data_IF_546830421434
#
_entry.id   IF_546830421434
#
_cell.length_a   1.000
_cell.length_b   1.000
_cell.length_c   1.000
_cell.angle_alpha   90.00
_cell.angle_beta   90.00
_cell.angle_gamma   90.00
#
_symmetry.space_group_name_H-M   'P 1'
#
loop_
_entity.id
_entity.type
_entity.pdbx_description
1 polymer ?
#
# COMPACT_ATOMS: atom_id res chain seq x y z
N UNK A 1 -8.23 22.13 0.62
CA UNK A 1 -9.28 21.34 -0.33
C UNK A 1 -8.61 19.81 -0.12
N UNK A 2 -9.51 19.04 0.83
CA UNK A 2 -9.06 17.65 0.41
C UNK A 2 -10.21 16.77 -0.32
N UNK A 3 -9.22 15.36 -0.96
CA UNK A 3 -10.26 14.84 -1.89
C UNK A 3 -10.31 13.88 -1.60
N UNK A 4 -11.42 13.46 -1.25
CA UNK A 4 -12.65 12.28 -0.68
C UNK A 4 -12.54 10.73 -2.01
N UNK A 5 -11.70 10.00 -1.60
CA UNK A 5 -11.84 8.99 -1.97
C UNK A 5 -12.70 7.48 -1.31
N UNK A 6 -14.22 7.67 -1.75
CA UNK A 6 -14.77 6.41 -1.18
C UNK A 6 -14.16 4.89 -1.88
N UNK A 7 -14.23 4.06 -0.76
CA UNK A 7 -13.71 2.98 -0.68
C UNK A 7 -14.78 1.69 -0.32
N UNK A 8 -15.02 0.74 -1.22
CA UNK A 8 -15.59 0.12 -0.94
C UNK A 8 -15.43 -1.35 0.10
N UNK A 9 -16.11 -1.52 0.89
CA UNK A 9 -15.95 -2.53 2.35
C UNK A 9 -16.20 -4.01 1.58
N UNK A 10 -15.93 -4.84 0.97
CA UNK A 10 -15.88 -5.88 -0.01
C UNK A 10 -16.59 -6.91 1.56
N UNK A 11 -17.48 -6.67 1.69
CA UNK A 11 -17.94 -7.89 3.13
C UNK A 11 -19.00 -8.25 3.16
N UNK A 12 -19.57 -8.36 1.71
CA UNK A 12 -21.11 -8.90 1.45
C UNK A 12 -22.40 -8.01 1.76
N UNK A 13 -21.48 -6.42 1.50
CA UNK A 13 -22.81 -5.03 2.06
C UNK A 13 -22.90 -4.80 0.68
N UNK A 14 -24.27 -4.20 0.50
CA UNK A 14 -24.72 -3.73 -1.09
C UNK A 14 -24.05 -2.74 -1.32
N UNK A 15 -23.44 -2.77 -3.06
CA UNK A 15 -22.49 -1.64 -3.21
C UNK A 15 -23.24 -0.72 -3.61
N UNK A 16 -24.56 -0.43 -3.55
CA UNK A 16 -25.49 0.93 -3.23
C UNK A 16 -25.67 1.52 -1.87
N UNK A 17 -25.62 0.76 -1.00
CA UNK A 17 -25.57 1.55 0.16
C UNK A 17 -23.90 2.35 0.81
N UNK A 18 -24.44 3.72 0.87
CA UNK A 18 -22.88 4.64 1.30
C UNK A 18 -22.36 3.72 2.76
N UNK A 19 -22.97 3.40 3.31
CA UNK A 19 -22.74 2.99 4.46
C UNK A 19 -21.85 1.97 4.57
N UNK A 20 -21.76 0.99 3.10
CA UNK A 20 -20.64 -0.20 2.72
C UNK A 20 -19.19 0.65 2.11
N UNK A 21 -19.35 2.29 1.98
CA UNK A 21 -18.02 2.88 1.62
C UNK A 21 -16.97 3.35 2.89
N UNK A 22 -15.45 3.00 3.15
CA UNK A 22 -14.81 3.77 4.14
C UNK A 22 -14.54 5.22 3.30
N UNK A 23 -14.27 6.26 3.92
CA UNK A 23 -14.20 7.70 3.66
C UNK A 23 -12.86 7.37 3.65
N UNK A 24 -12.09 7.93 2.11
CA UNK A 24 -10.78 7.79 2.63
C UNK A 24 -10.04 9.74 1.94
N UNK A 25 -10.00 10.37 2.77
CA UNK A 25 -9.44 11.77 2.45
C UNK A 25 -7.62 11.93 1.58
N UNK A 26 -7.39 12.29 0.76
CA UNK A 26 -5.78 12.37 0.39
C UNK A 26 -5.62 13.87 0.92
N UNK A 27 -4.42 13.98 1.82
CA UNK A 27 -4.03 15.50 2.19
C UNK A 27 -3.07 15.69 1.34
N UNK A 28 -2.72 16.66 0.96
CA UNK A 28 -1.34 17.71 0.28
C UNK A 28 -0.23 17.08 1.00
N UNK A 29 0.68 17.06 0.05
CA UNK A 29 2.24 16.35 0.83
C UNK A 29 2.29 17.72 1.87
N UNK A 30 2.31 18.94 1.91
CA UNK A 30 2.57 19.77 2.85
C UNK A 30 1.80 19.83 4.09
N UNK A 31 0.45 19.62 4.02
CA UNK A 31 -0.23 18.86 5.43
C UNK A 31 0.04 18.32 5.93
N UNK A 32 0.72 17.08 5.39
CA UNK A 32 1.47 15.81 5.95
C UNK A 32 2.75 15.82 7.04
N UNK A 33 3.41 16.65 5.87
CA UNK A 33 4.77 17.51 6.68
C UNK A 33 4.33 18.50 7.99
N UNK A 34 3.47 18.96 7.79
CA UNK A 34 3.19 20.13 8.86
C UNK A 34 2.33 19.48 10.00
N UNK A 35 1.56 18.41 9.85
CA UNK A 35 1.02 17.64 10.84
C UNK A 35 1.90 16.74 11.47
N UNK A 36 2.98 16.18 10.61
CA UNK A 36 4.22 15.54 11.13
C UNK A 36 4.87 16.44 12.20
N UNK A 37 5.45 17.13 11.73
CA UNK A 37 5.90 18.27 12.52
C UNK A 37 5.40 18.55 14.22
N UNK A 38 3.72 19.67 13.43
CA UNK A 38 3.17 19.56 14.40
C UNK A 38 2.92 18.34 16.22
N UNK A 39 3.04 17.21 15.07
CA UNK A 39 2.95 15.84 16.32
C UNK A 39 4.27 16.01 17.07
N UNK A 40 4.95 15.87 16.14
CA UNK A 40 6.52 15.75 17.42
C UNK A 40 7.01 16.91 18.20
N UNK A 41 6.15 18.33 18.15
CA UNK A 41 6.15 19.18 18.89
C UNK A 41 5.37 19.58 20.05
N UNK A 42 4.67 17.97 20.19
CA UNK A 42 3.40 17.94 20.82
C UNK A 42 3.87 16.39 21.74
N UNK A 43 4.69 15.87 20.65
CA UNK A 43 4.65 14.23 21.68
C UNK A 43 4.56 13.87 23.20
N UNK A 44 6.09 14.45 23.63
CA UNK A 44 6.12 14.74 24.90
C UNK A 44 5.05 15.13 26.15
N UNK A 45 4.15 15.85 25.33
CA UNK A 45 2.51 16.18 26.40
C UNK A 45 1.59 15.33 25.93
N UNK A 46 1.29 14.76 24.75
CA UNK A 46 0.47 13.23 24.40
C UNK A 46 0.94 12.47 25.05
N UNK A 47 2.39 12.09 25.09
CA UNK A 47 2.58 10.71 25.84
C UNK A 47 2.20 10.58 27.40
N UNK A 48 2.47 12.00 27.96
CA UNK A 48 2.23 12.08 29.52
C UNK A 48 0.70 11.41 29.96
N UNK A 49 0.11 11.92 29.03
CA UNK A 49 -1.49 11.94 29.20
C UNK A 49 -2.07 10.89 28.60
N UNK A 50 -1.53 9.59 28.09
CA UNK A 50 -1.80 8.29 27.54
C UNK A 50 -1.92 7.35 28.97
N UNK A 51 -3.27 6.73 28.39
CA UNK A 51 -3.23 5.56 29.31
C UNK A 51 -2.10 4.75 29.12
N UNK A 52 -1.30 4.16 30.68
CA UNK A 52 -0.67 3.02 30.58
C UNK A 52 -1.25 1.86 29.84
N UNK A 53 -2.16 1.33 29.67
CA UNK A 53 -3.13 0.37 28.73
C UNK A 53 -3.14 0.31 27.24
N UNK A 54 -3.48 1.97 27.18
CA UNK A 54 -3.19 2.34 25.68
C UNK A 54 -2.39 1.54 24.90
N UNK A 55 -2.61 0.18 23.89
CA UNK A 55 -1.59 0.30 22.68
C UNK A 55 -1.48 0.85 21.42
N UNK A 56 -2.72 1.28 20.89
CA UNK A 56 -3.18 1.81 20.09
C UNK A 56 -2.51 2.91 19.97
N UNK A 57 -1.43 3.84 18.63
CA UNK A 57 -1.14 5.02 18.05
C UNK A 57 0.16 5.51 19.36
N UNK A 58 0.36 4.22 20.35
CA UNK A 58 1.39 4.80 20.93
C UNK A 58 2.69 4.87 20.57
N UNK A 59 3.49 5.54 21.02
CA UNK A 59 4.89 5.12 19.95
C UNK A 59 6.08 3.85 21.21
N UNK A 60 6.43 3.71 20.31
CA UNK A 60 7.04 2.12 20.67
C UNK A 60 6.23 1.55 21.59
N UNK A 61 5.07 1.12 21.32
CA UNK A 61 4.31 0.04 22.36
C UNK A 61 3.29 -0.70 20.96
N UNK A 62 3.13 -1.89 20.59
CA UNK A 62 2.80 -2.44 20.22
C UNK A 62 0.77 -2.76 20.04
N UNK A 63 0.38 -2.51 19.30
CA UNK A 63 -1.56 -2.92 19.73
C UNK A 63 -1.44 -4.83 20.12
N UNK A 64 -0.17 -5.68 19.92
CA UNK A 64 -0.30 -6.85 19.73
C UNK A 64 -0.37 -7.24 21.50
N UNK A 65 0.17 -6.35 22.19
CA UNK A 65 0.06 -6.75 23.75
C UNK A 65 -1.14 -6.52 24.23
N UNK A 66 -2.04 -5.66 24.12
CA UNK A 66 -3.20 -5.36 24.41
C UNK A 66 -3.93 -7.30 24.11
N UNK A 67 -3.80 -7.40 22.56
CA UNK A 67 -4.53 -9.09 22.34
C UNK A 67 -3.59 -9.91 23.42
N UNK A 68 -2.30 -9.83 23.54
CA UNK A 68 -1.96 -10.91 23.85
C UNK A 68 -2.27 -11.21 25.47
N UNK A 69 -2.27 -10.25 26.23
CA UNK A 69 -3.02 -9.59 27.90
C UNK A 69 -4.73 -10.60 27.49
N UNK A 70 -5.36 -10.27 26.61
CA UNK A 70 -6.67 -10.56 26.65
C UNK A 70 -6.63 -11.86 26.39
N UNK A 71 -5.79 -12.78 25.46
CA UNK A 71 -5.69 -13.84 25.23
C UNK A 71 -5.31 -14.50 26.22
N UNK A 72 -4.14 -14.37 27.08
CA UNK A 72 -3.61 -14.96 28.57
C UNK A 72 -4.69 -14.90 29.56
N UNK A 73 -5.54 -14.09 29.55
CA UNK A 73 -7.24 -14.31 30.95
C UNK A 73 -7.99 -14.62 29.91
N UNK A 74 -8.35 -15.10 29.05
CA UNK A 74 -8.80 -16.24 27.96
C UNK A 74 -8.38 -17.71 28.73
N UNK A 75 -7.19 -17.71 28.27
CA UNK A 75 -6.46 -18.55 28.17
C UNK A 75 -6.50 -19.00 30.57
N UNK A 76 -6.20 -18.70 31.11
CA UNK A 76 -6.32 -18.43 32.48
C UNK A 76 -8.00 -18.88 33.02
N UNK A 77 -8.44 -17.76 32.60
CA UNK A 77 -9.92 -18.16 33.29
C UNK A 77 -10.61 -19.34 32.56
N UNK A 78 -10.34 -19.80 31.70
CA UNK A 78 -10.63 -21.13 31.01
C UNK A 78 -10.12 -22.69 32.05
N UNK A 79 -8.80 -22.31 32.32
CA UNK A 79 -8.26 -23.52 32.83
C UNK A 79 -8.50 -23.57 34.00
N UNK A 80 -8.73 -22.39 34.78
CA UNK A 80 -9.49 -22.26 36.46
C UNK A 80 -10.57 -22.48 35.98
N UNK A 81 -11.21 -22.46 35.47
CA UNK A 81 -13.12 -23.20 34.87
C UNK A 81 -13.59 -21.65 35.74
N UNK A 82 -12.94 -20.51 35.45
CA UNK A 82 -13.71 -19.02 36.07
C UNK A 82 -14.39 -18.70 35.25
N UNK A 83 -15.23 -17.70 35.62
CA UNK A 83 -16.19 -16.90 34.83
C UNK A 83 -15.57 -16.10 34.58
N UNK A 84 -15.17 -15.52 33.55
CA UNK A 84 -14.63 -14.42 32.49
C UNK A 84 -15.70 -13.74 31.64
N UNK A 85 -15.71 -12.44 32.10
CA UNK A 85 -16.76 -11.49 31.46
C UNK A 85 -16.03 -10.39 30.67
N UNK A 86 -15.95 -10.72 29.30
CA UNK A 86 -15.35 -9.54 28.44
C UNK A 86 -16.21 -8.42 27.61
N UNK A 87 -16.22 -7.69 27.64
CA UNK A 87 -17.17 -6.00 27.52
C UNK A 87 -16.27 -5.62 26.32
N UNK A 88 -16.60 -5.74 25.26
CA UNK A 88 -15.94 -4.88 24.00
C UNK A 88 -16.92 -3.74 23.47
N UNK A 89 -15.70 -3.01 23.59
CA UNK A 89 -17.09 -1.03 22.76
C UNK A 89 -16.20 -1.06 21.68
N UNK A 90 -17.25 -0.54 20.70
CA UNK A 90 -16.63 -0.81 19.22
C UNK A 90 -17.16 1.19 18.75
N UNK A 91 -16.39 1.79 18.83
CA UNK A 91 -16.73 3.61 18.58
C UNK A 91 -17.33 3.38 17.11
N UNK A 92 -18.64 3.17 16.55
CA UNK A 92 -19.11 3.47 15.13
C UNK A 92 -18.84 4.66 14.54
N UNK A 93 -17.74 4.53 13.46
CA UNK A 93 -17.45 5.60 12.77
C UNK A 93 -16.57 6.51 13.32
N UNK A 94 -15.65 5.84 14.19
CA UNK A 94 -14.95 7.18 15.74
C UNK A 94 -14.52 8.06 14.78
N UNK A 95 -13.24 8.35 13.53
CA UNK A 95 -13.02 9.40 13.06
C UNK A 95 -14.06 10.38 12.44
N UNK A 96 -15.12 9.59 11.45
CA UNK A 96 -16.08 10.46 10.97
C UNK A 96 -16.90 11.41 11.73
N UNK A 97 -17.64 10.75 12.72
CA UNK A 97 -18.21 11.02 13.82
C UNK A 97 -17.37 12.45 15.26
N UNK A 98 -15.99 12.71 14.56
CA UNK A 98 -15.22 13.21 15.73
C UNK A 98 -15.41 14.75 15.85
N UNK A 99 -15.87 15.73 16.44
CA UNK A 99 -16.17 16.64 16.99
C UNK A 99 -15.36 17.85 16.91
N UNK A 100 -14.86 18.53 15.81
CA UNK A 100 -13.86 19.53 15.71
C UNK A 100 -13.61 20.38 17.00
N UNK A 101 -15.20 20.77 17.90
CA UNK A 101 -14.88 21.70 19.08
C UNK A 101 -14.45 20.93 19.76
N UNK A 102 -14.86 19.39 20.55
CA UNK A 102 -14.50 18.96 21.46
C UNK A 102 -13.09 18.71 21.61
N UNK A 103 -12.31 18.24 20.29
CA UNK A 103 -10.80 18.15 19.96
C UNK A 103 -10.53 19.30 19.98
N UNK A 104 -10.63 20.18 20.00
CA UNK A 104 -9.99 21.22 19.92
C UNK A 104 -10.04 22.08 20.98
N UNK A 105 -11.00 22.02 22.13
CA UNK A 105 -11.04 22.20 23.32
C UNK A 105 -10.80 20.99 24.07
N UNK A 106 -10.68 19.54 24.32
CA UNK A 106 -9.53 18.79 24.64
C UNK A 106 -8.35 18.97 24.40
N UNK A 107 -7.22 19.48 23.06
CA UNK A 107 -6.01 19.43 23.03
C UNK A 107 -5.53 20.95 23.87
N UNK A 108 -6.62 22.01 23.61
CA UNK A 108 -6.28 23.26 24.58
C UNK A 108 -6.09 22.66 26.23
N UNK A 109 -6.91 21.77 26.84
CA UNK A 109 -6.97 21.26 28.09
C UNK A 109 -5.87 20.66 28.21
N UNK A 110 -5.09 19.58 27.65
CA UNK A 110 -4.21 18.96 27.95
C UNK A 110 -2.53 19.81 27.34
N UNK A 111 -2.60 21.18 27.44
CA UNK A 111 -1.45 21.86 27.35
C UNK A 111 -1.07 21.89 25.97
N UNK A 112 -1.71 21.82 24.60
CA UNK A 112 -1.22 22.30 22.99
C UNK A 112 -1.76 24.04 23.61
N UNK A 113 -1.55 24.73 23.30
CA UNK A 113 -1.53 25.82 23.32
C UNK A 113 -1.14 26.91 22.45
N UNK A 114 -1.08 28.33 22.49
CA UNK A 114 -0.24 29.47 21.74
C UNK A 114 -0.47 29.35 20.62
N UNK A 115 0.46 29.05 19.27
CA UNK A 115 0.52 29.34 17.82
C UNK A 115 0.39 27.85 17.56
N UNK A 116 0.66 26.60 17.99
CA UNK A 116 0.54 25.06 18.31
C UNK A 116 -1.10 24.87 18.07
N UNK A 117 -1.88 25.46 19.09
CA UNK A 117 -3.10 25.25 19.12
C UNK A 117 -3.93 26.41 17.59
N UNK A 118 -3.52 27.34 17.85
CA UNK A 118 -3.93 28.24 16.38
C UNK A 118 -4.10 27.58 15.08
N UNK A 119 -2.43 27.00 14.86
CA UNK A 119 -2.59 26.02 13.67
C UNK A 119 -3.42 24.81 13.38
N UNK A 120 -3.38 24.17 15.12
CA UNK A 120 -4.72 22.79 15.07
C UNK A 120 -5.98 23.42 14.97
N UNK A 121 -6.29 24.75 15.19
CA UNK A 121 -7.41 25.26 14.80
C UNK A 121 -7.74 25.76 13.34
N UNK A 122 -6.45 25.93 12.70
CA UNK A 122 -6.35 26.49 11.38
C UNK A 122 -7.05 25.38 10.46
N UNK A 123 -6.49 24.39 10.75
CA UNK A 123 -6.53 23.00 10.05
C UNK A 123 -7.93 22.47 10.21
N UNK A 124 -8.59 22.83 11.23
CA UNK A 124 -10.14 22.21 11.22
C UNK A 124 -11.20 23.03 11.03
N UNK A 125 -10.89 24.52 11.03
CA UNK A 125 -11.64 25.77 10.75
C UNK A 125 -12.42 25.67 9.50
N UNK A 126 -11.85 25.68 8.10
CA UNK A 126 -12.47 25.57 6.83
C UNK A 126 -12.13 24.22 5.86
N UNK A 127 -12.02 23.16 6.30
CA UNK A 127 -12.30 22.08 5.64
C UNK A 127 -13.44 22.09 4.94
N UNK A 128 -12.69 21.93 3.64
CA UNK A 128 -13.61 21.77 2.53
C UNK A 128 -13.06 20.80 1.48
N UNK A 129 -14.22 19.55 1.37
CA UNK A 129 -13.47 18.58 0.99
C UNK A 129 -14.70 18.05 -0.81
N UNK A 130 -14.30 17.37 -1.48
CA UNK A 130 -15.12 16.75 -2.28
C UNK A 130 -14.73 15.39 -2.44
N UNK A 131 -16.01 14.76 -3.29
CA UNK A 131 -16.03 13.15 -3.34
C UNK A 131 -15.11 13.10 -4.78
N UNK A 132 -14.33 12.16 -4.83
CA UNK A 132 -14.13 11.59 -6.05
C UNK A 132 -14.79 10.48 -6.37
N UNK A 133 -15.34 10.32 -7.46
CA UNK A 133 -16.34 9.41 -7.82
C UNK A 133 -16.88 8.74 -8.91
N UNK A 134 -16.19 7.54 -9.84
CA UNK A 134 -16.14 7.27 -11.49
C UNK A 134 -15.48 8.03 -12.19
N UNK A 135 -14.63 8.73 -11.59
CA UNK A 135 -13.87 10.22 -12.40
C UNK A 135 -14.49 11.51 -12.22
N UNK A 136 -15.83 11.37 -11.86
CA UNK A 136 -16.24 12.58 -11.45
C UNK A 136 -15.90 13.08 -9.90
N UNK A 137 -15.61 14.52 -9.77
CA UNK A 137 -15.65 15.44 -8.53
C UNK A 137 -17.27 15.79 -8.16
N UNK A 138 -17.71 15.57 -7.05
CA UNK A 138 -18.87 16.16 -6.25
C UNK A 138 -18.54 18.59 -6.53
N UNK A 139 -19.09 18.53 -6.05
CA UNK A 139 -19.40 19.97 -5.25
C UNK A 139 -18.75 20.21 -4.06
N UNK A 140 -17.59 20.99 -4.21
CA UNK A 140 -16.85 21.23 -2.37
C UNK A 140 -18.02 21.48 -1.53
N UNK A 141 -17.48 20.74 -0.52
CA UNK A 141 -18.22 20.98 0.74
C UNK A 141 -17.83 20.94 1.78
N UNK A 142 -18.32 21.86 2.91
CA UNK A 142 -17.50 21.75 4.35
C UNK A 142 -17.68 20.19 4.82
N UNK A 143 -16.20 19.57 5.45
CA UNK A 143 -16.55 19.17 6.55
C UNK A 143 -16.65 19.37 7.60
N UNK A 144 -17.89 18.99 8.61
CA UNK A 144 -17.61 19.41 9.89
C UNK A 144 -17.37 18.26 11.23
N UNK A 145 -17.59 17.49 10.54
CA UNK A 145 -16.80 16.14 11.72
C UNK A 145 -15.87 15.45 10.46
N UNK A 146 -14.69 14.80 11.48
CA UNK A 146 -13.81 13.44 10.64
C UNK A 146 -12.41 13.71 10.81
N UNK A 147 -11.67 12.51 10.41
CA UNK A 147 -10.27 12.50 10.32
C UNK A 147 -9.92 11.72 9.04
N UNK A 148 -8.87 11.98 8.74
CA UNK A 148 -8.39 11.45 7.13
C UNK A 148 -7.84 9.90 7.60
N UNK A 149 -8.11 9.11 6.42
CA UNK A 149 -7.50 7.46 6.52
C UNK A 149 -6.98 7.37 4.83
N UNK A 150 -6.32 6.46 5.04
CA UNK A 150 -5.69 5.33 3.90
C UNK A 150 -5.73 4.57 3.48
N UNK A 151 -5.21 3.74 2.88
CA UNK A 151 -5.69 2.34 2.01
C UNK A 151 -4.13 1.59 1.70
N UNK A 152 -4.02 0.28 1.32
CA UNK A 152 -3.12 -0.55 1.35
C UNK A 152 -3.48 -1.36 0.43
N UNK A 153 -2.23 -1.76 -0.49
CA UNK A 153 -1.34 -1.91 -1.62
C UNK A 153 -1.63 -3.80 -2.04
N UNK A 154 -1.62 -3.31 -3.96
CA UNK A 154 -1.89 -5.14 -4.12
C UNK A 154 -0.33 -5.46 -4.34
N UNK A 155 -0.96 -7.16 -4.31
CA UNK A 155 0.50 -7.88 -4.21
C UNK A 155 1.97 -7.91 -5.47
N UNK A 156 1.40 -7.19 -6.38
CA UNK A 156 2.53 -6.98 -7.72
C UNK A 156 3.22 -5.29 -7.16
N UNK A 157 2.21 -4.19 -6.14
CA UNK A 157 3.04 -3.30 -6.10
C UNK A 157 4.04 -3.43 -4.76
N UNK A 158 3.91 -4.04 -3.96
CA UNK A 158 5.05 -4.62 -3.24
C UNK A 158 6.30 -5.08 -3.83
N UNK A 159 5.77 -5.67 -4.94
CA UNK A 159 7.41 -6.61 -5.83
C UNK A 159 7.72 -5.09 -6.79
N UNK A 160 6.96 -4.55 -7.32
CA UNK A 160 7.80 -2.89 -7.88
C UNK A 160 8.18 -1.79 -6.81
N UNK A 161 7.56 -1.86 -5.38
CA UNK A 161 8.35 -0.85 -4.73
C UNK A 161 9.82 -1.47 -4.13
N UNK A 162 9.74 -3.16 -4.60
CA UNK A 162 10.98 -3.62 -3.49
C UNK A 162 10.94 -3.50 -1.99
N UNK A 163 9.44 -3.71 -1.78
CA UNK A 163 9.07 -3.58 -0.36
C UNK A 163 8.07 -4.37 0.28
N UNK A 164 8.22 -5.27 1.64
CA UNK A 164 7.54 -6.64 2.32
C UNK A 164 5.98 -6.15 2.18
N UNK A 165 4.70 -6.95 2.03
CA UNK A 165 3.87 -6.81 2.45
C UNK A 165 3.85 -6.07 3.90
N UNK A 166 2.90 -5.68 4.53
CA UNK A 166 2.59 -4.68 6.40
C UNK A 166 2.94 -6.07 7.44
N UNK A 167 2.52 -7.23 6.27
CA UNK A 167 2.44 -8.73 7.48
C UNK A 167 4.03 -9.40 7.61
N UNK A 168 4.76 -9.51 6.73
CA UNK A 168 5.91 -10.05 6.42
C UNK A 168 6.52 -9.16 7.87
N UNK A 169 6.36 -7.04 7.74
CA UNK A 169 6.81 -6.59 9.04
C UNK A 169 6.89 -7.12 10.42
N UNK A 170 5.17 -7.16 10.26
CA UNK A 170 4.66 -7.51 11.61
C UNK A 170 5.27 -8.65 11.86
N UNK A 171 5.60 -10.09 11.09
CA UNK A 171 5.98 -11.36 11.60
C UNK A 171 7.36 -10.92 11.98
N UNK A 172 8.26 -10.55 10.98
CA UNK A 172 9.30 -9.96 11.46
C UNK A 172 9.38 -9.10 13.10
N UNK A 173 8.98 -8.47 13.11
CA UNK A 173 8.89 -7.95 14.73
C UNK A 173 8.31 -9.03 15.95
N UNK A 174 7.19 -9.88 15.68
CA UNK A 174 7.56 -10.74 16.35
C UNK A 174 8.40 -12.05 16.50
N UNK A 175 9.38 -12.23 16.00
CA UNK A 175 10.43 -13.08 15.87
C UNK A 175 11.32 -12.19 16.69
N UNK A 176 11.88 -11.18 16.49
CA UNK A 176 12.97 -9.98 17.14
C UNK A 176 12.49 -9.73 18.61
N UNK A 177 10.90 -9.56 18.84
CA UNK A 177 10.36 -9.82 20.29
C UNK A 177 10.73 -10.63 20.88
N UNK A 178 10.42 -11.94 19.98
CA UNK A 178 10.72 -13.62 20.95
C UNK A 178 11.70 -13.58 20.67
N UNK A 179 12.90 -13.38 20.23
CA UNK A 179 14.50 -13.26 20.44
C UNK A 179 14.93 -12.63 21.59
N UNK A 180 14.52 -11.57 21.84
CA UNK A 180 14.63 -10.72 22.96
C UNK A 180 14.35 -11.43 24.08
N UNK A 181 12.95 -11.70 24.40
CA UNK A 181 12.29 -12.54 25.53
C UNK A 181 13.48 -14.08 25.52
N UNK A 182 13.72 -15.06 24.81
CA UNK A 182 14.31 -16.50 24.92
C UNK A 182 15.96 -16.09 25.27
N UNK A 183 16.76 -14.10 24.95
CA UNK A 183 17.98 -14.27 25.33
C UNK A 183 17.88 -13.73 27.22
N UNK A 184 16.95 -13.18 27.37
CA UNK A 184 16.65 -13.08 28.80
C UNK A 184 16.10 -13.52 29.80
N UNK A 185 17.09 -14.55 30.53
CA UNK A 185 16.88 -15.74 31.06
C UNK A 185 16.18 -15.10 32.40
N UNK A 186 16.29 -14.49 32.86
CA UNK A 186 16.05 -13.60 34.04
C UNK A 186 14.46 -13.06 34.22
N UNK A 187 13.83 -13.06 32.69
CA UNK A 187 12.70 -12.37 33.27
C UNK A 187 11.53 -13.66 32.78
N UNK A 188 10.60 -12.46 33.51
CA UNK A 188 9.09 -13.13 34.08
C UNK A 188 8.74 -13.60 32.30
N UNK A 189 8.67 -13.09 31.33
CA UNK A 189 8.35 -13.48 29.83
C UNK A 189 9.35 -14.58 29.85
N UNK A 190 10.42 -14.98 29.44
CA UNK A 190 10.90 -16.09 29.62
C UNK A 190 10.87 -17.55 30.68
N UNK A 191 10.26 -17.35 31.59
CA UNK A 191 9.85 -18.59 32.21
C UNK A 191 8.05 -18.29 32.09
N UNK A 192 7.24 -17.76 31.73
CA UNK A 192 6.06 -17.90 31.02
C UNK A 192 6.56 -18.95 29.28
N UNK A 193 7.53 -18.01 28.89
CA UNK A 193 7.54 -18.90 27.42
C UNK A 193 7.49 -20.50 27.87
N UNK A 194 8.48 -21.09 29.07
CA UNK A 194 8.52 -22.19 29.08
C UNK A 194 7.75 -22.95 29.56
N UNK A 195 6.90 -22.45 30.34
CA UNK A 195 5.36 -23.01 31.10
C UNK A 195 4.72 -23.29 29.79
N UNK A 196 4.41 -22.05 28.83
CA UNK A 196 3.17 -21.98 28.14
C UNK A 196 3.13 -22.87 26.63
N UNK A 197 4.76 -22.84 26.62
CA UNK A 197 4.90 -24.14 25.34
C UNK A 197 5.30 -25.49 26.06
N UNK A 198 4.89 -25.82 27.30
CA UNK A 198 4.72 -27.34 27.63
C UNK A 198 3.35 -27.12 27.86
N UNK A 199 2.33 -26.53 28.02
CA UNK A 199 1.21 -26.55 28.38
C UNK A 199 0.18 -27.02 27.49
N UNK A 200 0.27 -25.64 26.69
CA UNK A 200 -0.77 -25.31 25.72
C UNK A 200 -0.45 -26.36 24.34
N UNK A 201 -2.06 -26.66 23.73
CA UNK A 201 -1.99 -27.56 23.01
C UNK A 201 -1.94 -26.44 22.05
N UNK A 202 -1.41 -27.30 20.82
CA UNK A 202 -0.85 -27.07 19.17
C UNK A 202 -2.10 -25.91 18.38
N UNK A 203 -3.69 -26.25 19.03
CA UNK A 203 -5.08 -25.85 18.89
C UNK A 203 -5.25 -24.44 19.94
N UNK A 204 -4.51 -24.10 20.49
CA UNK A 204 -4.90 -22.73 21.61
C UNK A 204 -4.17 -21.45 21.15
N UNK A 205 -4.77 -20.77 21.20
CA UNK A 205 -4.94 -19.11 20.49
C UNK A 205 -3.59 -18.47 21.18
N UNK A 206 -2.80 -18.99 22.00
CA UNK A 206 -1.85 -18.40 22.78
C UNK A 206 -0.87 -17.54 22.33
N UNK A 207 -0.12 -16.45 22.02
CA UNK A 207 1.07 -16.00 21.23
C UNK A 207 2.01 -16.94 21.15
N UNK A 208 2.39 -17.68 22.05
CA UNK A 208 3.43 -18.92 22.17
C UNK A 208 3.36 -19.63 21.12
N UNK A 209 2.30 -20.10 21.17
CA UNK A 209 1.46 -21.32 20.06
C UNK A 209 1.53 -20.41 18.69
N UNK A 210 1.14 -19.33 18.65
CA UNK A 210 0.73 -18.65 17.13
C UNK A 210 2.66 -18.38 16.87
N UNK A 211 3.89 -17.69 17.34
CA UNK A 211 5.07 -18.12 17.48
C UNK A 211 5.35 -19.20 16.56
N UNK A 212 5.00 -20.09 17.42
CA UNK A 212 5.85 -21.75 16.98
C UNK A 212 5.16 -21.84 16.03
N UNK A 213 3.59 -21.64 14.90
CA UNK A 213 3.07 -22.09 14.19
C UNK A 213 3.93 -21.01 12.67
N UNK A 214 4.64 -19.60 13.44
CA UNK A 214 5.26 -18.81 12.51
C UNK A 214 6.39 -19.39 11.82
N UNK A 215 7.16 -19.79 12.93
CA UNK A 215 8.52 -20.41 12.90
C UNK A 215 8.25 -21.53 12.07
N UNK A 216 7.65 -22.47 12.14
CA UNK A 216 7.24 -23.43 11.48
C UNK A 216 6.83 -22.73 10.21
N UNK A 217 6.14 -21.83 9.44
CA UNK A 217 5.85 -21.88 8.03
C UNK A 217 6.88 -20.91 7.77
N UNK A 218 7.78 -20.57 8.63
CA UNK A 218 9.04 -19.98 7.77
C UNK A 218 10.70 -20.92 7.70
N UNK A 219 10.12 -21.63 8.00
CA UNK A 219 11.44 -23.08 8.32
C UNK A 219 12.49 -22.47 9.28
N UNK A 220 11.60 -21.14 10.59
CA UNK A 220 13.19 -20.77 11.03
C UNK A 220 13.46 -22.39 12.41
N UNK A 221 14.31 -21.67 12.79
CA UNK A 221 15.13 -22.68 14.17
C UNK A 221 13.65 -23.16 15.35
N UNK A 222 13.46 -24.22 15.73
CA UNK A 222 12.33 -24.73 16.74
C UNK A 222 12.60 -23.59 17.85
N UNK A 223 11.45 -23.29 18.66
CA UNK A 223 11.40 -22.74 19.66
C UNK A 223 12.01 -23.45 20.77
N UNK A 224 12.46 -24.71 20.77
CA UNK A 224 13.10 -25.89 21.58
C UNK A 224 14.26 -25.11 21.38
N UNK A 225 14.71 -25.51 20.29
CA UNK A 225 16.14 -24.84 19.82
C UNK A 225 17.01 -23.40 20.50
N UNK A 226 15.86 -22.33 20.09
CA UNK A 226 16.07 -20.99 20.70
C UNK A 226 15.74 -20.70 21.98
N UNK A 227 15.00 -21.59 22.61
CA UNK A 227 15.42 -21.74 24.68
C UNK A 227 16.41 -22.01 24.79
N UNK A 228 16.87 -23.08 24.34
CA UNK A 228 18.07 -23.82 24.93
C UNK A 228 19.61 -23.28 24.30
N UNK A 229 19.35 -22.69 23.07
CA UNK A 229 20.94 -22.36 22.49
C UNK A 229 20.55 -20.69 21.92
N UNK A 230 19.80 -19.37 22.24
CA UNK A 230 19.39 -18.32 21.82
C UNK A 230 20.34 -17.98 20.60
N UNK A 231 20.07 -17.84 19.28
CA UNK A 231 21.35 -16.95 18.45
C UNK A 231 21.60 -15.70 18.90
N UNK A 232 23.06 -14.88 18.65
CA UNK A 232 22.84 -13.75 19.38
C UNK A 232 22.32 -12.54 18.54
N UNK A 233 22.06 -11.58 19.16
CA UNK A 233 20.97 -10.75 18.23
C UNK A 233 21.21 -10.27 16.75
N UNK A 234 22.37 -9.60 16.64
CA UNK A 234 23.03 -9.77 14.81
C UNK A 234 22.42 -10.96 14.02
N UNK A 235 22.85 -11.77 14.30
CA UNK A 235 22.59 -13.17 14.01
C UNK A 235 21.19 -13.51 13.55
N UNK A 236 20.17 -13.41 14.71
CA UNK A 236 19.05 -13.70 14.65
C UNK A 236 18.08 -12.52 13.76
N UNK A 237 18.53 -11.34 13.63
CA UNK A 237 17.75 -10.26 13.04
C UNK A 237 18.00 -10.38 11.77
N UNK A 238 19.35 -10.74 11.43
CA UNK A 238 19.79 -10.91 9.96
C UNK A 238 19.09 -12.52 9.37
N UNK A 239 18.97 -13.56 10.24
CA UNK A 239 18.17 -14.74 9.63
C UNK A 239 16.72 -14.54 9.45
N UNK A 240 15.92 -13.65 10.54
CA UNK A 240 14.74 -13.39 10.27
C UNK A 240 13.94 -12.65 9.08
N UNK A 241 15.49 -11.79 8.85
CA UNK A 241 15.28 -10.70 7.97
C UNK A 241 15.00 -11.12 6.37
N UNK A 242 16.41 -12.18 6.39
CA UNK A 242 16.16 -12.99 5.22
C UNK A 242 15.42 -14.15 4.90
N UNK A 243 15.08 -14.90 5.77
CA UNK A 243 13.99 -16.01 5.59
C UNK A 243 12.63 -15.45 5.49
N UNK A 244 12.11 -14.40 6.00
CA UNK A 244 10.71 -13.80 6.01
C UNK A 244 10.77 -12.87 4.50
N UNK A 245 12.09 -12.32 4.27
CA UNK A 245 12.01 -11.60 2.90
C UNK A 245 11.65 -12.72 1.99
N UNK A 246 12.61 -13.63 1.62
CA UNK A 246 12.36 -14.62 0.87
C UNK A 246 11.16 -15.43 0.68
N UNK A 247 10.90 -15.56 1.57
CA UNK A 247 9.36 -16.54 1.27
C UNK A 247 8.08 -15.40 0.78
N UNK A 248 8.01 -14.30 1.41
CA UNK A 248 7.07 -13.36 1.06
C UNK A 248 7.50 -13.41 -0.64
N UNK A 249 8.85 -13.03 -1.15
CA UNK A 249 8.97 -12.58 -2.53
C UNK A 249 8.60 -13.81 -2.98
N UNK A 250 8.60 -15.35 -2.84
CA UNK A 250 8.88 -16.03 -3.72
C UNK A 250 6.91 -16.03 -3.45
N UNK A 251 6.43 -16.14 -2.48
CA UNK A 251 5.08 -16.24 -2.55
C UNK A 251 4.02 -15.04 -3.58
N UNK A 252 4.85 -13.88 -3.42
CA UNK A 252 4.08 -12.51 -4.17
C UNK A 252 4.64 -13.42 -5.91
N UNK A 253 6.01 -13.48 -5.95
CA UNK A 253 6.03 -13.93 -7.52
C UNK A 253 5.15 -14.85 -7.74
N UNK A 254 4.58 -15.99 -7.25
CA UNK A 254 4.02 -16.90 -7.51
C UNK A 254 2.36 -16.11 -7.64
N UNK A 255 1.51 -15.46 -6.53
CA UNK A 255 0.65 -15.10 -6.95
C UNK A 255 0.89 -13.96 -8.06
N UNK A 256 1.43 -13.24 -8.44
CA UNK A 256 2.03 -12.43 -9.64
C UNK A 256 1.64 -12.89 -10.93
N UNK A 257 2.72 -14.35 -11.26
CA UNK A 257 2.71 -14.87 -12.29
C UNK A 257 1.13 -15.86 -12.63
N UNK A 258 0.19 -16.15 -11.85
CA UNK A 258 -1.13 -15.98 -12.26
C UNK A 258 -2.08 -14.37 -12.84
N UNK A 259 -1.72 -13.68 -12.68
CA UNK A 259 -2.22 -12.59 -12.92
C UNK A 259 -2.03 -12.13 -14.48
N UNK A 260 -2.98 -12.34 -15.62
CA UNK A 260 -2.66 -12.18 -16.80
C UNK A 260 -2.67 -10.44 -17.19
N UNK A 261 -2.95 -9.74 -15.83
CA UNK A 261 -2.64 -8.22 -16.31
C UNK A 261 -2.12 -7.85 -16.22
N UNK A 262 -0.70 -9.08 -15.29
CA UNK A 262 1.05 -8.62 -15.27
C UNK A 262 1.47 -9.26 -16.50
N UNK A 263 1.27 -9.62 -17.49
CA UNK A 263 2.03 -10.21 -18.94
C UNK A 263 3.10 -8.97 -19.40
N UNK A 264 2.85 -8.16 -18.88
CA UNK A 264 4.20 -7.23 -19.55
C UNK A 264 5.15 -6.82 -18.40
N UNK A 265 5.04 -7.52 -17.37
CA UNK A 265 6.23 -7.66 -16.25
C UNK A 265 7.13 -9.12 -16.30
N UNK A 266 8.45 -8.98 -16.28
CA UNK A 266 9.16 -10.05 -16.06
C UNK A 266 9.29 -10.14 -14.29
N UNK A 267 8.33 -10.95 -13.82
CA UNK A 267 8.05 -10.98 -12.27
C UNK A 267 9.51 -11.65 -11.95
N UNK A 268 9.92 -12.78 -12.76
CA UNK A 268 11.19 -13.28 -12.08
C UNK A 268 12.74 -12.22 -12.00
N UNK A 269 12.32 -10.91 -12.61
CA UNK A 269 13.64 -10.12 -11.88
C UNK A 269 13.33 -8.95 -10.79
N UNK A 270 11.95 -9.08 -10.58
CA UNK A 270 11.95 -8.65 -9.22
C UNK A 270 12.07 -9.20 -7.88
N UNK A 271 12.41 -8.21 -7.12
CA UNK A 271 12.85 -9.09 -6.05
C UNK A 271 12.64 -7.74 -4.52
N UNK A 272 12.21 -8.31 -3.24
CA UNK A 272 11.96 -7.48 -2.27
C UNK A 272 14.35 -7.21 -1.75
N UNK A 273 13.88 -5.50 -1.59
CA UNK A 273 14.93 -4.55 -1.19
C UNK A 273 15.32 -4.18 -2.31
N UNK A 274 14.90 -4.45 -3.70
CA UNK A 274 15.29 -3.44 -5.02
C UNK A 274 14.17 -3.13 -5.85
N UNK A 275 14.09 -1.97 -6.07
CA UNK A 275 13.04 -1.15 -6.47
C UNK A 275 13.13 -1.54 -8.14
N UNK A 276 11.79 -1.11 -8.71
CA UNK A 276 11.91 -1.49 -10.31
C UNK A 276 12.35 -0.10 -10.70
N UNK A 277 12.50 -0.07 -11.51
CA UNK A 277 13.52 1.01 -13.15
C UNK A 277 12.41 2.20 -12.92
N UNK A 278 10.47 2.02 -12.90
CA UNK A 278 9.96 3.29 -13.20
C UNK A 278 10.20 4.08 -11.81
N UNK A 279 10.70 3.44 -10.63
CA UNK A 279 11.19 4.36 -9.30
C UNK A 279 12.43 4.85 -9.39
N UNK A 280 13.52 4.00 -9.92
CA UNK A 280 14.68 4.40 -10.38
C UNK A 280 14.93 5.73 -10.76
N UNK A 281 14.17 6.01 -11.55
CA UNK A 281 14.32 7.13 -12.46
C UNK A 281 13.23 8.19 -12.37
N UNK A 282 12.95 8.08 -11.26
CA UNK A 282 12.06 9.46 -10.98
C UNK A 282 12.43 9.96 -9.65
N UNK A 283 13.79 9.11 -8.79
CA UNK A 283 14.29 10.29 -7.99
C UNK A 283 12.90 10.40 -6.77
N UNK A 284 13.11 12.32 -6.04
CA UNK A 284 12.66 12.45 -5.51
C UNK A 284 11.56 13.78 -5.88
N UNK A 285 11.49 13.83 -7.32
CA UNK A 285 10.84 14.97 -8.24
C UNK A 285 9.15 14.99 -8.22
N UNK A 286 8.34 15.49 -7.45
CA UNK A 286 6.86 15.07 -7.26
C UNK A 286 6.25 14.73 -8.81
N UNK A 287 6.89 15.86 -9.08
CA UNK A 287 6.12 15.68 -10.34
C UNK A 287 6.51 14.39 -11.19
N UNK A 288 7.68 14.14 -11.43
CA UNK A 288 8.20 13.13 -12.07
C UNK A 288 7.83 11.49 -11.51
N UNK A 289 7.54 11.51 -9.91
CA UNK A 289 7.00 10.48 -9.11
C UNK A 289 5.09 10.11 -9.61
N UNK A 290 4.40 11.49 -10.04
CA UNK A 290 3.15 11.71 -10.50
C UNK A 290 3.24 11.12 -12.17
N UNK A 291 4.03 11.17 -12.84
CA UNK A 291 3.99 10.35 -13.92
C UNK A 291 4.39 9.01 -13.99
N UNK A 292 5.60 8.82 -13.30
CA UNK A 292 5.93 7.38 -13.03
C UNK A 292 4.44 6.33 -12.17
N UNK A 293 3.65 7.27 -11.45
CA UNK A 293 2.66 6.28 -10.54
C UNK A 293 1.64 6.25 -11.76
N UNK A 294 1.05 7.01 -12.60
CA UNK A 294 0.58 6.73 -13.96
C UNK A 294 0.84 5.64 -14.92
N UNK A 295 1.95 5.94 -15.20
CA UNK A 295 2.39 4.26 -15.76
C UNK A 295 2.66 3.40 -14.91
N UNK A 296 2.80 3.08 -13.75
CA UNK A 296 2.91 2.13 -12.88
C UNK A 296 1.23 1.19 -12.93
N UNK A 297 0.43 1.98 -12.71
CA UNK A 297 -1.16 1.78 -12.61
C UNK A 297 -1.07 1.43 -14.32
N UNK A 298 -0.68 1.85 -15.46
CA UNK A 298 -1.02 1.18 -16.54
C UNK A 298 -0.40 -0.19 -16.77
N UNK A 299 0.59 -0.49 -16.16
CA UNK A 299 1.94 -1.94 -15.98
C UNK A 299 1.02 -2.93 -15.42
N UNK A 300 0.61 -2.10 -14.02
CA UNK A 300 0.11 -3.46 -13.20
C UNK A 300 -1.42 -3.84 -13.93
N UNK A 301 -2.07 -2.65 -14.56
CA UNK A 301 -3.42 -3.41 -15.24
C UNK A 301 -5.20 -2.56 -14.38
N UNK A 302 -4.17 -1.33 -13.51
CA UNK A 302 -5.24 -1.44 -12.55
C UNK A 302 -5.56 0.27 -12.89
N UNK A 303 -5.06 0.70 -14.13
CA UNK A 303 -5.20 1.91 -14.94
C UNK A 303 -6.76 1.67 -15.72
N UNK A 304 -7.83 2.40 -15.25
CA UNK A 304 -9.39 2.31 -15.51
C UNK A 304 -9.63 2.44 -16.91
N UNK A 305 -9.05 1.92 -17.78
CA UNK A 305 -9.85 1.73 -19.72
C UNK A 305 -10.93 0.89 -19.63
N UNK A 306 -11.66 0.67 -20.59
CA UNK A 306 -13.25 0.18 -20.55
C UNK A 306 -13.16 -0.81 -20.84
N UNK A 307 -11.90 -1.68 -21.63
CA UNK A 307 -11.73 -2.84 -21.39
C UNK A 307 -10.97 -3.59 -20.05
N UNK A 308 -10.73 -2.93 -19.01
CA UNK A 308 -10.76 -3.64 -17.51
C UNK A 308 -11.67 -3.30 -16.92
N UNK A 309 -12.46 -1.95 -17.34
CA UNK A 309 -14.08 -2.05 -16.68
C UNK A 309 -14.53 -3.26 -16.99
N UNK A 310 -15.18 -3.39 -18.10
CA UNK A 310 -15.96 -4.54 -18.35
C UNK A 310 -15.70 -5.70 -18.30
N UNK A 311 -14.26 -5.91 -17.86
CA UNK A 311 -13.78 -7.41 -17.16
C UNK A 311 -14.15 -7.66 -15.37
N UNK A 312 -14.30 -6.37 -15.25
CA UNK A 312 -15.15 -6.80 -13.59
C UNK A 312 -16.92 -6.69 -13.60
N UNK A 313 -17.19 -5.37 -14.58
CA UNK A 313 -18.82 -5.42 -14.82
C UNK A 313 -19.51 -5.90 -15.86
N UNK A 314 -19.22 -6.68 -16.67
CA UNK A 314 -19.44 -7.33 -17.60
C UNK A 314 -20.66 -7.09 -18.64
N UNK A 315 -21.96 -6.63 -17.59
CA UNK A 315 -23.49 -6.53 -17.51
C UNK A 315 -23.59 -5.19 -17.80
N UNK A 316 -22.54 -4.32 -17.62
CA UNK A 316 -22.70 -3.07 -17.39
C UNK A 316 -22.04 -2.30 -18.42
N UNK A 317 -20.91 -2.94 -18.98
CA UNK A 317 -19.86 -1.47 -19.22
C UNK A 317 -19.79 -2.15 -21.01
N UNK A 318 -19.55 -1.66 -21.59
CA UNK A 318 -19.58 -1.52 -22.99
C UNK A 318 -17.82 -1.96 -22.91
N UNK A 319 -17.21 -2.49 -23.02
CA UNK A 319 -15.17 -2.79 -23.37
C UNK A 319 -15.00 -1.55 -24.96
N UNK A 320 -15.67 -1.33 -25.90
CA UNK A 320 -14.94 -0.02 -26.42
C UNK A 320 -14.27 0.96 -26.06
N UNK A 321 -13.98 1.39 -26.80
CA UNK A 321 -12.93 3.07 -26.99
C UNK A 321 -14.41 4.15 -26.61
N UNK A 322 -14.15 4.68 -25.80
CA UNK A 322 -15.42 5.85 -25.81
C UNK A 322 -15.42 6.88 -26.90
N UNK A 323 -13.97 6.78 -27.07
CA UNK A 323 -13.68 8.26 -28.13
C UNK A 323 -13.53 7.75 -29.59
N UNK A 324 -13.36 6.47 -30.04
CA UNK A 324 -13.06 5.92 -31.45
C UNK A 324 -14.48 4.88 -31.27
N UNK A 325 -14.80 4.42 -30.76
CA UNK A 325 -15.71 3.20 -30.86
C UNK A 325 -15.31 2.07 -32.09
N UNK A 326 -14.06 1.45 -32.20
CA UNK A 326 -13.61 1.27 -33.23
C UNK A 326 -13.16 -0.61 -32.83
N UNK A 327 -13.13 -0.48 -30.82
CA UNK A 327 -13.06 -1.59 -30.49
C UNK A 327 -12.84 -1.53 -29.31
N UNK A 328 -12.08 -2.84 -28.76
CA UNK A 328 -12.12 -2.48 -27.16
C UNK A 328 -10.84 -1.58 -26.46
N UNK A 329 -11.17 -1.03 -25.74
CA UNK A 329 -10.04 -0.13 -24.78
C UNK A 329 -9.07 -0.68 -23.81
N UNK A 330 -8.23 -1.21 -24.48
CA UNK A 330 -6.92 -1.74 -23.98
C UNK A 330 -5.68 -1.25 -23.93
N UNK A 331 -4.93 -1.60 -23.10
CA UNK A 331 -3.51 -0.98 -23.10
C UNK A 331 -3.05 -0.69 -24.52
N UNK A 332 -2.53 -1.49 -25.62
CA UNK A 332 -2.20 -1.42 -26.40
C UNK A 332 -2.87 -1.15 -27.48
N UNK A 333 -4.69 -0.78 -27.40
CA UNK A 333 -4.93 0.47 -28.12
C UNK A 333 -4.99 1.31 -27.71
N UNK A 334 -4.99 1.81 -26.60
CA UNK A 334 -4.58 2.95 -25.99
C UNK A 334 -3.15 3.42 -26.34
N UNK A 335 -2.14 2.89 -25.87
CA UNK A 335 -1.19 3.59 -25.93
C UNK A 335 -0.13 3.27 -27.32
N UNK A 336 -0.99 2.44 -28.44
CA UNK A 336 0.12 2.50 -29.82
C UNK A 336 -0.78 2.99 -30.67
N UNK A 337 -2.65 2.24 -30.67
CA UNK A 337 -3.18 2.49 -32.15
C UNK A 337 -4.17 3.79 -32.23
N UNK A 338 -4.54 3.71 -31.06
CA UNK A 338 -5.76 4.83 -30.67
C UNK A 338 -5.38 6.03 -31.71
N UNK A 339 -6.04 6.02 -33.28
CA UNK A 339 -5.81 7.57 -33.90
C UNK A 339 -5.87 8.90 -33.60
N UNK A 340 -6.95 8.93 -32.19
CA UNK A 340 -7.10 10.29 -32.13
C UNK A 340 -6.41 10.84 -31.07
N UNK A 341 -5.45 10.22 -30.51
CA UNK A 341 -4.06 11.04 -29.75
C UNK A 341 -2.85 10.66 -30.37
N UNK A 342 -2.84 10.37 -31.46
CA UNK A 342 -1.56 10.35 -32.80
C UNK A 342 -0.67 11.41 -32.54
N UNK A 343 -1.45 12.91 -32.31
CA UNK A 343 -0.85 14.72 -32.47
C UNK A 343 -0.30 14.12 -30.96
N UNK A 344 -0.60 13.86 -29.25
CA UNK A 344 0.35 13.82 -28.59
C UNK A 344 1.19 12.88 -28.55
N UNK A 345 0.97 11.54 -29.22
CA UNK A 345 1.76 10.06 -29.30
C UNK A 345 3.25 10.38 -30.15
N UNK A 346 2.97 11.23 -31.33
CA UNK A 346 3.84 11.27 -32.16
C UNK A 346 5.58 11.39 -32.25
N UNK A 347 5.66 12.57 -31.22
CA UNK A 347 6.64 13.50 -30.80
C UNK A 347 7.25 12.31 -29.75
N UNK A 348 6.62 11.48 -29.03
CA UNK A 348 7.70 10.96 -28.43
C UNK A 348 7.80 9.12 -28.65
N UNK A 349 6.94 8.76 -29.60
CA UNK A 349 7.18 7.99 -30.77
C UNK A 349 8.10 8.03 -31.47
N UNK A 350 8.72 9.19 -31.91
CA UNK A 350 9.63 9.55 -32.84
C UNK A 350 10.79 9.60 -31.89
N UNK A 351 10.90 10.52 -30.59
CA UNK A 351 11.97 10.17 -29.73
C UNK A 351 12.11 9.14 -29.57
N UNK A 352 11.76 7.85 -29.07
CA UNK A 352 11.61 6.44 -29.12
C UNK A 352 12.72 5.92 -29.87
N UNK A 353 11.76 6.39 -31.32
CA UNK A 353 12.80 5.55 -32.51
C UNK A 353 13.78 6.01 -32.53
N UNK A 354 14.39 7.00 -32.33
CA UNK A 354 15.74 7.16 -32.61
C UNK A 354 16.86 6.39 -31.33
N UNK A 355 16.05 6.42 -30.03
CA UNK A 355 16.58 5.84 -29.00
C UNK A 355 16.93 3.73 -29.53
N UNK A 356 15.85 3.41 -30.22
CA UNK A 356 15.33 2.03 -31.09
C UNK A 356 16.73 2.06 -31.90
N UNK A 357 16.51 2.95 -32.43
CA UNK A 357 17.85 3.06 -33.81
C UNK A 357 19.20 3.01 -33.37
N UNK A 358 19.45 3.95 -32.36
CA UNK A 358 20.95 3.60 -31.46
C UNK A 358 21.02 2.40 -30.75
N UNK A 359 20.34 1.83 -30.67
CA UNK A 359 20.30 0.29 -29.92
C UNK A 359 20.23 -0.65 -30.96
N UNK A 360 19.39 -1.47 -32.13
CA UNK A 360 19.08 -2.05 -32.25
C UNK A 360 19.24 -2.21 -33.72
N UNK A 361 20.01 -1.61 -34.37
CA UNK A 361 20.66 -1.71 -35.97
C UNK A 361 19.21 -2.39 -37.03
N UNK A 362 19.20 -3.43 -36.97
CA UNK A 362 18.19 -4.05 -37.67
C UNK A 362 16.82 -4.58 -37.14
N UNK A 363 16.69 -4.69 -35.56
CA UNK A 363 15.44 -5.36 -35.32
C UNK A 363 14.63 -4.11 -34.46
N UNK A 364 15.09 -2.54 -34.55
CA UNK A 364 14.26 -1.78 -34.23
C UNK A 364 13.12 -1.60 -35.44
N UNK A 365 12.75 -2.14 -35.91
CA UNK A 365 12.31 -1.95 -37.21
C UNK A 365 10.66 -3.03 -36.86
N UNK A 366 10.76 -4.15 -35.88
CA UNK A 366 10.05 -5.57 -35.60
C UNK A 366 9.38 -5.15 -34.75
N UNK A 367 9.98 -3.99 -33.31
CA UNK A 367 9.45 -3.56 -32.22
C UNK A 367 8.64 -2.88 -33.03
N UNK A 368 8.62 -1.50 -33.82
CA UNK A 368 7.87 -0.69 -33.99
C UNK A 368 6.78 -1.37 -34.71
N UNK A 369 7.03 -2.05 -35.79
CA UNK A 369 5.91 -2.68 -36.31
C UNK A 369 4.57 -3.58 -35.75
N UNK A 370 5.45 -4.27 -34.63
CA UNK A 370 4.58 -4.88 -33.36
C UNK A 370 3.75 -3.95 -32.50
N UNK A 371 2.30 -4.09 -32.74
CA UNK A 371 1.82 -2.94 -30.94
C UNK A 371 2.08 -3.89 -29.94
N UNK A 372 1.87 -4.72 -29.91
CA UNK A 372 2.43 -5.57 -28.90
C UNK A 372 4.00 -5.89 -28.05
N UNK A 373 4.50 -5.50 -28.83
CA UNK A 373 6.02 -5.36 -28.73
C UNK A 373 6.20 -4.26 -28.45
N UNK A 374 5.71 -3.50 -28.87
CA UNK A 374 5.97 -1.76 -28.58
C UNK A 374 5.29 -1.46 -27.32
N UNK A 375 4.03 -1.95 -27.24
CA UNK A 375 3.09 -1.37 -25.60
C UNK A 375 4.22 -2.20 -24.53
N UNK A 376 4.79 -3.47 -24.66
CA UNK A 376 5.95 -3.92 -23.78
C UNK A 376 6.63 -3.07 -23.57
N UNK A 377 7.45 -2.56 -24.45
CA UNK A 377 9.04 -1.35 -24.24
C UNK A 377 8.03 -0.50 -23.63
N UNK A 378 7.40 0.20 -23.92
CA UNK A 378 6.59 1.19 -22.88
C UNK A 378 6.26 1.13 -22.06
N UNK A 379 5.64 0.14 -21.34
CA UNK A 379 5.19 -0.50 -19.97
C UNK A 379 6.45 -0.71 -18.78
N UNK A 380 7.36 -1.43 -19.48
CA UNK A 380 8.70 -1.96 -19.16
C UNK A 380 9.14 -2.37 -19.75
N UNK A 381 10.63 -1.85 -20.08
CA UNK A 381 11.52 -1.93 -21.30
C UNK A 381 12.62 -3.14 -20.52
N UNK A 382 12.57 -3.29 -19.22
CA UNK A 382 13.50 -4.31 -18.54
C UNK A 382 12.79 -5.42 -19.12
N UNK A 383 11.77 -5.94 -19.10
CA UNK A 383 11.23 -6.87 -19.67
C UNK A 383 11.26 -7.35 -20.79
N UNK A 384 11.61 -6.39 -21.75
CA UNK A 384 12.22 -7.10 -23.10
C UNK A 384 13.35 -7.41 -23.67
N UNK A 385 13.47 -8.57 -24.26
CA UNK A 385 14.74 -9.19 -24.60
C UNK A 385 16.06 -8.66 -25.54
N UNK A 386 14.65 -7.96 -26.50
CA UNK A 386 15.68 -6.59 -27.35
C UNK A 386 16.96 -5.84 -26.43
N UNK A 387 16.17 -5.10 -25.27
CA UNK A 387 16.39 -4.17 -24.55
C UNK A 387 17.54 -3.92 -23.30
N UNK A 388 18.66 -3.89 -24.22
CA UNK A 388 20.34 -3.63 -23.38
C UNK A 388 19.91 -2.85 -22.00
N UNK A 389 20.38 -2.94 -20.72
CA UNK A 389 20.72 -2.44 -19.56
C UNK A 389 20.66 -0.38 -19.61
N UNK A 390 21.80 -0.63 -20.23
CA UNK A 390 22.38 0.57 -20.75
C UNK A 390 21.40 1.68 -21.22
N UNK A 391 20.09 1.46 -22.47
CA UNK A 391 19.70 2.24 -22.38
C UNK A 391 18.13 2.31 -21.66
N UNK A 392 17.98 1.80 -20.47
CA UNK A 392 16.48 1.35 -19.83
C UNK A 392 16.21 3.18 -18.96
N UNK A 393 17.38 3.39 -18.65
CA UNK A 393 17.04 5.14 -17.86
C UNK A 393 16.23 6.01 -18.97
N UNK A 394 16.78 6.09 -20.23
CA UNK A 394 16.46 6.74 -21.51
C UNK A 394 15.29 6.51 -21.98
N UNK A 395 15.07 5.17 -21.84
CA UNK A 395 13.61 4.64 -22.71
C UNK A 395 12.68 4.94 -21.37
N UNK A 396 13.00 4.24 -20.49
CA UNK A 396 11.90 4.98 -19.15
C UNK A 396 11.77 6.05 -18.84
N UNK A 397 12.38 7.20 -19.19
CA UNK A 397 12.04 8.43 -19.27
C UNK A 397 11.08 9.03 -20.17
N UNK A 398 11.24 9.01 -21.58
CA UNK A 398 10.83 8.56 -22.81
C UNK A 398 9.12 8.51 -22.46
N UNK A 399 9.12 7.17 -21.69
CA UNK A 399 8.08 6.39 -21.93
C UNK A 399 7.13 6.80 -20.89
N UNK A 400 7.61 6.90 -19.75
CA UNK A 400 6.90 7.68 -18.84
C UNK A 400 6.34 8.78 -19.06
N UNK A 401 7.06 9.76 -19.60
CA UNK A 401 6.63 10.96 -20.68
C UNK A 401 5.60 11.04 -21.21
N UNK A 402 5.34 10.14 -22.40
CA UNK A 402 4.64 9.85 -23.62
C UNK A 402 2.80 8.72 -22.79
N UNK A 403 3.21 8.49 -21.28
CA UNK A 403 2.16 7.40 -20.77
C UNK A 403 1.43 8.48 -20.01
N UNK A 404 2.18 9.58 -19.30
CA UNK A 404 1.72 10.42 -18.93
C UNK A 404 1.04 11.44 -19.71
N UNK A 405 1.21 11.87 -20.84
CA UNK A 405 0.50 12.73 -21.70
C UNK A 405 -0.65 12.14 -22.36
N UNK A 406 -0.35 11.08 -22.42
CA UNK A 406 -2.06 10.20 -22.96
C UNK A 406 -2.60 10.21 -21.73
N UNK A 407 -2.39 9.87 -20.62
CA UNK A 407 -3.12 9.82 -19.07
C UNK A 407 -3.91 11.44 -19.19
N UNK A 408 -3.12 12.29 -19.63
CA UNK A 408 -4.20 13.98 -19.29
C UNK A 408 -4.76 14.19 -20.81
N UNK A 409 -4.43 14.01 -21.81
CA UNK A 409 -5.42 14.01 -23.21
C UNK A 409 -6.54 13.24 -23.28
N UNK A 410 -6.11 12.13 -22.86
CA UNK A 410 -7.43 11.16 -22.63
C UNK A 410 -8.23 11.81 -21.50
N UNK A 411 -7.95 12.28 -20.12
CA UNK A 411 -8.71 12.42 -18.94
C UNK A 411 -9.48 13.95 -19.87
N UNK A 412 -8.72 14.93 -20.42
CA UNK A 412 -9.48 15.65 -20.93
C UNK A 412 -10.69 15.35 -22.04
N UNK A 413 -9.77 14.65 -23.29
CA UNK A 413 -11.11 13.66 -24.02
C UNK A 413 -12.91 13.56 -23.25
N UNK A 414 -12.44 12.73 -22.14
CA UNK A 414 -13.54 11.87 -21.58
C UNK A 414 -14.39 13.22 -20.94
N UNK A 415 -13.77 14.18 -20.38
CA UNK A 415 -14.10 15.48 -19.76
C UNK A 415 -15.30 16.10 -20.92
N UNK A 416 -14.53 16.79 -21.77
CA UNK A 416 -15.44 17.24 -23.06
C UNK A 416 -16.51 16.13 -23.31
N UNK A 417 -16.36 14.56 -23.42
CA UNK A 417 -17.54 13.56 -24.20
C UNK A 417 -18.53 13.40 -22.82
N UNK A 418 -18.14 13.72 -21.73
CA UNK A 418 -19.33 13.31 -21.20
C UNK A 418 -20.28 15.12 -20.12
N UNK A 419 -19.70 16.00 -20.85
CA UNK A 419 -21.03 17.55 -20.52
C UNK A 419 -21.48 17.39 -21.92
#
# INVERSE_FOLDING_TARGET
MGLVSPVFKNKGKSATDPNSYRKITVSSVINKVTEKLHLNDNSDIIEKIQNYLQRGFTAGVSPIFAAIIITELFAEAKDHKLLLILALLDAQKAFDKLWHSSLLRKTYQIGIDGDKWLMLKAWYHELVSQVKWNGGLSRPFPEKQGVRQDKAADSASYLLLGEPPIKAEIHKRIFTTFGNIVRNFDSIEHQLTWRQLATKSNSSNSWYIMVKSLLEMYDLPSYYDLLQNPPGKPTWENLVKSTVNSYWEQKLKLEAKTKSSLKFIDIDRLSIGKTHLIWNSAGSDTFVITKASVKCRMLLGVYTLQANRHRFNQFEVDPSCPLCKQGPEDRTHFLVLYQHLATVRQPFMESLKIVMREMLQDLHQQITSDPLLLTQVILDCSSSPFVQPQYYNRLECLSRGLCYALHIARSTALEYHYK
#
